data_IF_140163603108
#
_entry.id   IF_140163603108
#
_cell.length_a   1.000
_cell.length_b   1.000
_cell.length_c   1.000
_cell.angle_alpha   90.00
_cell.angle_beta   90.00
_cell.angle_gamma   90.00
#
_symmetry.space_group_name_H-M   'P 1'
#
loop_
_entity.id
_entity.type
_entity.pdbx_description
1 polymer ?
#
# COMPACT_ATOMS: atom_id res chain seq x y z
N UNK A 1 66.93 -34.56 10.35
CA UNK A 1 67.62 -33.77 9.19
C UNK A 1 66.53 -33.84 8.36
N UNK A 2 66.29 -32.54 7.92
CA UNK A 2 64.98 -32.18 7.25
C UNK A 2 65.83 -32.29 5.70
N UNK A 3 65.62 -32.77 5.11
CA UNK A 3 65.50 -32.24 3.60
C UNK A 3 64.71 -31.24 3.15
N UNK A 4 65.24 -29.72 2.42
CA UNK A 4 64.24 -28.93 2.43
C UNK A 4 64.39 -28.75 0.19
N UNK A 5 63.50 -29.64 -0.23
CA UNK A 5 63.27 -29.18 -1.73
C UNK A 5 62.92 -28.16 -2.61
N UNK A 6 64.23 -27.43 -3.18
CA UNK A 6 63.66 -26.24 -3.56
C UNK A 6 62.75 -26.20 -4.90
N UNK A 7 62.28 -24.85 -5.11
CA UNK A 7 61.17 -24.50 -6.18
C UNK A 7 61.82 -24.91 -7.60
N UNK A 8 62.97 -25.00 -8.05
CA UNK A 8 63.51 -24.85 -8.91
C UNK A 8 63.70 -26.26 -9.57
N UNK A 9 63.50 -27.67 -8.98
CA UNK A 9 63.46 -29.41 -9.63
C UNK A 9 62.00 -29.42 -10.08
N UNK A 10 60.98 -28.83 -10.12
CA UNK A 10 59.92 -29.02 -10.17
C UNK A 10 58.89 -28.88 -11.79
N UNK A 11 60.03 -28.08 -12.66
CA UNK A 11 59.66 -27.78 -13.98
C UNK A 11 60.55 -28.66 -15.04
N UNK A 12 60.97 -29.43 -14.78
CA UNK A 12 62.12 -30.35 -16.12
C UNK A 12 61.94 -31.53 -16.22
N UNK A 13 60.65 -32.78 -16.36
CA UNK A 13 60.00 -33.23 -16.96
C UNK A 13 58.57 -33.21 -16.99
N UNK A 14 58.18 -33.26 -18.54
CA UNK A 14 56.96 -33.75 -19.35
C UNK A 14 56.85 -33.49 -20.28
N UNK A 15 57.43 -33.79 -21.67
CA UNK A 15 57.45 -33.52 -23.01
C UNK A 15 56.55 -34.86 -23.20
N UNK A 16 55.42 -34.69 -23.47
CA UNK A 16 54.93 -36.23 -24.58
C UNK A 16 53.91 -35.40 -25.65
N UNK A 17 53.42 -35.05 -26.92
CA UNK A 17 52.98 -34.96 -27.41
C UNK A 17 51.81 -35.67 -27.55
N UNK A 18 50.37 -35.26 -27.87
CA UNK A 18 49.18 -35.59 -28.14
C UNK A 18 48.64 -35.14 -28.92
N UNK A 19 48.34 -35.33 -30.00
CA UNK A 19 47.40 -34.95 -31.22
C UNK A 19 46.65 -34.19 -31.08
N UNK A 20 46.04 -32.99 -32.44
CA UNK A 20 44.54 -32.19 -32.29
C UNK A 20 43.68 -33.17 -32.63
N UNK A 21 42.73 -32.70 -31.51
CA UNK A 21 41.22 -32.97 -32.16
C UNK A 21 40.65 -31.42 -31.68
N UNK A 22 40.43 -30.74 -32.83
CA UNK A 22 39.60 -29.44 -32.82
C UNK A 22 38.12 -29.71 -32.33
N UNK A 23 37.86 -29.39 -31.03
CA UNK A 23 35.79 -29.51 -30.81
C UNK A 23 35.61 -27.88 -30.88
N UNK A 24 34.88 -27.28 -31.05
CA UNK A 24 34.49 -25.81 -31.13
C UNK A 24 33.87 -25.85 -29.61
N UNK A 25 34.34 -25.17 -28.83
CA UNK A 25 33.77 -24.37 -27.47
C UNK A 25 32.96 -23.59 -27.55
N UNK A 26 31.67 -23.74 -28.03
CA UNK A 26 30.40 -23.19 -27.72
C UNK A 26 30.43 -22.40 -26.69
N UNK A 27 31.02 -21.19 -26.52
CA UNK A 27 30.63 -20.49 -25.28
C UNK A 27 29.34 -20.75 -24.88
N UNK A 28 29.04 -21.05 -24.51
CA UNK A 28 27.31 -20.86 -23.82
C UNK A 28 28.09 -19.68 -22.52
N UNK A 29 28.12 -18.53 -23.17
CA UNK A 29 27.34 -17.71 -22.09
C UNK A 29 26.27 -17.37 -21.86
N UNK A 30 26.09 -18.08 -20.43
CA UNK A 30 25.19 -18.16 -19.62
C UNK A 30 25.16 -16.69 -18.98
N UNK A 31 24.13 -16.05 -19.64
CA UNK A 31 23.92 -14.77 -19.71
C UNK A 31 23.69 -14.58 -17.73
N UNK A 32 24.54 -14.23 -17.65
CA UNK A 32 24.57 -13.70 -15.91
C UNK A 32 23.23 -12.81 -15.93
N UNK A 33 22.03 -13.44 -15.76
CA UNK A 33 20.83 -13.12 -14.64
C UNK A 33 20.87 -11.58 -13.99
N UNK A 34 20.55 -10.95 -14.42
CA UNK A 34 21.02 -9.49 -13.54
C UNK A 34 20.02 -9.57 -12.62
N UNK A 35 21.09 -9.71 -11.59
CA UNK A 35 20.18 -10.14 -9.89
C UNK A 35 19.71 -8.88 -9.61
N UNK A 36 18.40 -8.34 -9.87
CA UNK A 36 17.71 -7.15 -9.36
C UNK A 36 18.34 -6.74 -7.80
N UNK A 37 19.12 -5.95 -7.58
CA UNK A 37 19.95 -5.47 -6.52
C UNK A 37 18.92 -4.99 -5.55
N UNK A 38 17.67 -4.69 -6.09
CA UNK A 38 16.35 -3.79 -5.60
C UNK A 38 16.14 -4.30 -4.44
N UNK A 39 16.01 -3.96 -3.52
CA UNK A 39 15.21 -3.99 -2.24
C UNK A 39 13.67 -3.60 -2.31
N UNK A 40 13.07 -4.81 -1.89
CA UNK A 40 11.37 -4.84 -1.83
C UNK A 40 11.17 -4.57 -0.08
N UNK A 41 10.63 -3.63 0.29
CA UNK A 41 10.28 -3.02 1.47
C UNK A 41 9.19 -2.93 2.24
N UNK A 42 8.25 -3.65 2.76
CA UNK A 42 7.01 -3.30 3.46
C UNK A 42 6.94 -2.64 4.54
N UNK A 43 6.14 -1.42 4.43
CA UNK A 43 6.60 -0.49 5.97
C UNK A 43 4.92 -0.67 6.47
N UNK A 44 4.80 -1.20 7.80
CA UNK A 44 4.26 -1.07 8.28
C UNK A 44 3.58 0.06 9.58
N UNK A 45 2.59 0.98 9.65
CA UNK A 45 2.60 2.09 10.20
C UNK A 45 1.47 1.50 11.60
N UNK A 46 2.22 1.78 12.96
CA UNK A 46 1.10 1.18 14.22
C UNK A 46 1.09 2.30 15.26
N UNK A 47 0.49 2.23 16.01
CA UNK A 47 -1.00 1.39 15.86
C UNK A 47 -2.22 1.84 14.50
N UNK A 48 -2.19 0.42 13.69
CA UNK A 48 -2.84 0.57 12.50
C UNK A 48 -4.40 0.59 12.22
N UNK A 49 -4.66 -0.02 13.79
CA UNK A 49 -5.98 -0.29 13.63
C UNK A 49 -6.63 0.58 14.92
N UNK A 50 -7.44 1.43 15.08
CA UNK A 50 -7.53 2.54 16.33
C UNK A 50 -5.88 2.64 16.98
N UNK A 51 -6.80 2.83 18.42
CA UNK A 51 -5.08 2.83 19.03
C UNK A 51 -4.53 0.78 19.81
N UNK A 52 -4.74 0.44 19.22
CA UNK A 52 -4.75 -0.90 19.56
C UNK A 52 -3.29 -1.13 19.59
N UNK A 53 -2.50 -1.17 20.47
CA UNK A 53 -0.99 -1.28 20.33
C UNK A 53 -0.40 -3.20 20.82
N UNK A 54 -1.58 -3.43 21.17
CA UNK A 54 -1.30 -4.85 21.12
C UNK A 54 -1.20 -6.15 19.98
N UNK A 55 -1.33 -4.98 18.74
CA UNK A 55 -0.98 -5.78 17.34
C UNK A 55 0.63 -5.24 16.38
N UNK A 56 1.22 -5.15 16.99
CA UNK A 56 2.20 -4.13 16.77
C UNK A 56 2.97 -3.20 17.21
N UNK A 57 2.05 -2.66 18.48
CA UNK A 57 3.18 -1.87 19.34
C UNK A 57 3.15 -0.16 18.54
N UNK A 58 4.23 0.42 18.67
CA UNK A 58 4.14 2.20 17.76
C UNK A 58 5.52 2.65 17.10
N UNK A 59 5.25 2.71 15.82
CA UNK A 59 6.23 2.92 15.07
C UNK A 59 5.72 2.43 13.68
N UNK A 60 6.53 2.58 12.60
CA UNK A 60 6.96 1.91 11.39
C UNK A 60 7.82 0.22 11.65
N UNK A 61 6.98 -0.55 11.73
CA UNK A 61 7.71 -1.77 11.37
C UNK A 61 8.14 -2.04 9.51
N UNK A 62 9.29 -2.74 9.30
CA UNK A 62 9.87 -2.30 8.38
C UNK A 62 9.86 -4.20 7.92
N UNK A 63 9.47 -4.96 6.97
CA UNK A 63 9.63 -6.08 6.38
C UNK A 63 10.16 -6.00 5.00
N UNK A 64 11.63 -7.28 4.90
CA UNK A 64 11.72 -7.11 3.72
C UNK A 64 10.97 -8.43 2.73
N UNK A 65 10.40 -7.95 1.96
CA UNK A 65 9.78 -8.81 1.42
C UNK A 65 10.21 -9.69 0.84
N UNK A 66 11.55 -9.85 -0.39
CA UNK A 66 12.56 -10.58 -0.51
C UNK A 66 12.94 -11.87 0.48
N UNK A 67 12.82 -11.57 1.98
CA UNK A 67 13.15 -12.80 2.59
C UNK A 67 12.28 -13.14 3.10
N UNK A 68 11.40 -13.47 2.61
CA UNK A 68 9.77 -14.06 3.18
C UNK A 68 9.07 -12.73 4.15
N UNK A 69 9.03 -11.64 3.86
CA UNK A 69 8.53 -10.68 5.43
C UNK A 69 9.19 -11.10 6.69
N UNK A 70 10.80 -10.86 6.69
CA UNK A 70 11.22 -11.11 8.00
C UNK A 70 11.20 -9.27 8.07
N UNK A 71 11.33 -9.24 9.41
CA UNK A 71 11.16 -8.04 10.22
C UNK A 71 12.71 -7.87 9.79
N UNK A 72 12.96 -6.39 9.28
CA UNK A 72 14.33 -5.57 9.86
C UNK A 72 14.53 -4.67 10.41
N UNK A 73 13.20 -3.76 10.97
CA UNK A 73 13.88 -2.82 11.92
C UNK A 73 12.61 -2.07 11.61
N UNK A 74 12.42 -1.37 13.19
CA UNK A 74 11.30 -0.19 13.37
C UNK A 74 11.62 1.00 13.65
N UNK A 75 11.20 1.91 12.56
CA UNK A 75 11.20 3.10 13.19
C UNK A 75 10.27 3.67 13.90
N UNK A 76 11.25 4.88 15.03
CA UNK A 76 10.23 5.67 15.76
C UNK A 76 9.37 6.68 15.14
N UNK A 77 8.17 6.85 15.56
CA UNK A 77 7.20 7.82 14.99
C UNK A 77 6.99 8.85 16.35
N UNK A 78 6.02 9.22 16.88
CA UNK A 78 5.64 9.90 17.91
C UNK A 78 5.46 8.72 18.92
N UNK A 79 6.83 9.40 20.37
CA UNK A 79 6.13 8.62 21.20
C UNK A 79 4.93 9.00 21.77
N UNK A 80 4.34 8.28 22.60
CA UNK A 80 3.34 9.03 23.47
C UNK A 80 3.11 9.79 24.43
N UNK A 81 3.18 11.26 24.87
CA UNK A 81 2.87 11.92 25.42
C UNK A 81 3.43 11.49 26.82
N UNK A 82 3.97 11.80 27.49
CA UNK A 82 4.20 11.75 29.11
C UNK A 82 2.85 11.18 29.78
N UNK A 83 2.75 9.69 30.51
CA UNK A 83 0.76 9.76 30.80
C UNK A 83 0.11 10.24 29.71
N UNK A 84 0.53 10.25 28.40
CA UNK A 84 -0.68 9.91 27.10
C UNK A 84 -0.91 8.81 26.90
N UNK A 85 -2.21 8.66 25.98
CA UNK A 85 -2.54 7.67 25.05
C UNK A 85 -1.89 7.43 23.97
N UNK A 86 -1.71 6.62 23.22
CA UNK A 86 -0.73 6.80 22.46
C UNK A 86 -1.95 6.80 21.05
N UNK A 87 -1.36 7.65 19.62
CA UNK A 87 -2.36 8.59 18.85
C UNK A 87 -2.58 7.09 17.78
N UNK A 88 -4.00 7.09 17.17
CA UNK A 88 -4.08 6.73 16.39
C UNK A 88 -3.63 6.71 14.86
N UNK A 89 -3.06 5.89 14.75
CA UNK A 89 -2.69 6.02 12.65
C UNK A 89 -3.53 5.95 12.41
N UNK A 90 -4.04 7.11 10.80
CA UNK A 90 -4.44 7.36 10.19
C UNK A 90 -4.39 6.71 8.50
N UNK A 91 -2.97 7.30 8.75
CA UNK A 91 -2.48 7.11 6.86
C UNK A 91 -1.22 7.02 6.87
N UNK A 92 -1.17 6.30 5.79
CA UNK A 92 0.57 6.10 5.38
C UNK A 92 0.40 6.34 4.16
N UNK A 93 1.50 7.05 3.34
CA UNK A 93 1.98 7.70 2.38
C UNK A 93 3.61 7.82 1.94
N UNK A 94 4.02 7.66 1.00
CA UNK A 94 5.22 7.58 0.53
C UNK A 94 5.63 8.60 -0.93
N UNK A 95 7.35 8.71 -1.20
CA UNK A 95 7.21 9.18 -2.25
C UNK A 95 8.59 8.76 -2.84
N UNK A 96 8.81 7.90 -3.82
CA UNK A 96 10.35 7.58 -4.03
C UNK A 96 11.16 9.01 -4.83
N UNK A 97 10.48 9.77 -5.24
CA UNK A 97 11.01 11.11 -5.97
C UNK A 97 11.69 11.97 -4.84
N UNK A 98 11.04 12.08 -3.71
CA UNK A 98 11.62 12.66 -2.66
C UNK A 98 12.01 11.71 -1.54
N UNK A 99 12.40 10.45 -1.34
CA UNK A 99 12.90 9.27 -0.73
C UNK A 99 12.12 9.83 0.68
N UNK A 100 10.86 10.13 0.86
CA UNK A 100 10.09 10.74 2.19
C UNK A 100 8.96 9.48 2.49
N UNK A 101 8.57 9.23 3.65
CA UNK A 101 7.29 8.23 4.00
C UNK A 101 6.60 9.69 5.38
N UNK A 102 5.87 9.66 4.81
CA UNK A 102 4.51 10.62 5.80
C UNK A 102 3.39 9.03 6.69
N UNK A 103 3.02 9.77 7.20
CA UNK A 103 2.18 9.34 8.62
C UNK A 103 1.44 9.98 9.30
N UNK A 104 0.33 9.91 9.13
CA UNK A 104 -0.79 10.88 9.73
C UNK A 104 -1.35 9.93 11.04
N UNK A 105 -1.59 10.56 12.30
CA UNK A 105 -2.39 10.32 13.25
C UNK A 105 -3.61 11.15 13.54
N UNK A 106 -4.45 10.79 14.61
CA UNK A 106 -6.11 11.74 14.59
C UNK A 106 -5.64 13.14 14.85
N UNK A 107 -4.25 13.28 14.92
CA UNK A 107 -4.03 15.02 15.56
C UNK A 107 -2.73 15.99 14.41
N UNK A 108 -2.13 14.83 13.66
CA UNK A 108 -0.62 15.79 13.39
C UNK A 108 -0.77 14.71 12.17
N UNK A 109 0.22 15.25 11.27
CA UNK A 109 1.01 14.60 9.95
C UNK A 109 2.42 14.71 10.47
N UNK A 110 3.09 13.55 10.36
CA UNK A 110 4.71 13.88 10.41
C UNK A 110 5.51 12.75 9.32
N UNK A 111 6.78 13.55 8.71
CA UNK A 111 7.21 13.13 7.68
C UNK A 111 9.06 12.59 8.05
N UNK A 112 9.46 11.60 7.88
CA UNK A 112 10.47 10.73 7.92
C UNK A 112 11.18 10.71 6.79
N UNK A 113 12.75 10.64 6.59
CA UNK A 113 13.56 10.17 5.39
C UNK A 113 13.83 9.15 5.65
N UNK A 114 13.49 8.50 4.40
CA UNK A 114 13.30 6.77 3.96
C UNK A 114 15.21 6.32 4.45
N UNK A 115 15.96 7.23 3.89
CA UNK A 115 17.41 6.63 3.65
C UNK A 115 17.99 7.08 5.42
N UNK A 116 17.54 7.67 5.95
CA UNK A 116 18.36 7.69 7.53
C UNK A 116 17.05 7.30 8.96
N UNK A 117 16.13 6.83 8.07
CA UNK A 117 15.12 7.22 9.01
C UNK A 117 14.66 8.16 10.18
N UNK A 118 14.82 9.88 10.26
CA UNK A 118 15.12 10.63 10.61
C UNK A 118 13.70 11.28 10.67
N UNK A 119 13.18 12.16 11.91
CA UNK A 119 11.92 12.54 11.71
C UNK A 119 12.22 13.97 11.54
N UNK A 120 11.70 14.36 9.82
CA UNK A 120 12.06 15.66 9.32
C UNK A 120 11.26 16.56 10.28
N UNK A 121 9.88 16.36 10.12
CA UNK A 121 9.27 17.61 10.64
C UNK A 121 8.01 16.67 11.57
N UNK A 122 6.98 17.35 12.33
CA UNK A 122 5.84 17.09 12.59
C UNK A 122 5.09 18.34 13.16
N UNK A 123 3.99 18.27 12.46
CA UNK A 123 2.88 18.94 12.27
C UNK A 123 1.74 18.59 13.06
N UNK A 124 0.75 19.63 13.96
CA UNK A 124 -0.51 19.41 14.15
C UNK A 124 -1.13 20.28 13.10
N UNK A 125 -2.84 19.74 12.38
CA UNK A 125 -3.46 19.79 11.89
C UNK A 125 -4.79 20.25 12.89
N UNK A 126 -5.56 21.34 12.22
CA UNK A 126 -6.73 22.02 12.88
C UNK A 126 -8.03 21.07 12.39
N UNK A 127 -8.54 20.21 13.38
CA UNK A 127 -9.83 19.08 13.55
C UNK A 127 -9.15 17.77 12.88
N UNK A 128 -7.44 17.49 12.93
CA UNK A 128 -7.28 16.29 13.09
C UNK A 128 -6.60 16.01 11.49
N UNK A 129 -5.88 14.57 11.84
CA UNK A 129 -5.89 14.43 10.10
C UNK A 129 -6.73 12.89 10.07
N UNK A 130 -7.00 12.57 8.62
CA UNK A 130 -7.53 10.88 8.53
C UNK A 130 -6.72 10.89 6.97
N UNK A 131 -6.65 9.70 6.59
CA UNK A 131 -6.19 8.99 5.15
C UNK A 131 -5.74 9.92 4.27
N UNK A 132 -4.70 10.42 4.25
CA UNK A 132 -4.25 11.11 3.13
C UNK A 132 -3.41 10.56 1.98
N UNK A 133 -3.06 11.19 0.84
CA UNK A 133 -2.27 10.61 -0.46
C UNK A 133 -1.34 11.57 -1.33
N UNK A 134 -0.44 11.35 -1.39
CA UNK A 134 0.73 12.42 -2.24
C UNK A 134 0.54 12.06 -3.86
N UNK A 135 0.93 13.46 -4.36
CA UNK A 135 1.35 13.54 -5.72
C UNK A 135 2.66 12.56 -6.21
N UNK A 136 2.26 11.73 -7.31
CA UNK A 136 3.47 11.29 -7.47
C UNK A 136 4.99 11.86 -7.80
N UNK A 137 4.84 13.20 -7.60
CA UNK A 137 5.98 14.11 -8.02
C UNK A 137 6.89 14.18 -6.30
N UNK A 138 5.70 14.17 -5.07
CA UNK A 138 6.40 14.26 -3.92
C UNK A 138 6.03 15.94 -3.03
N UNK A 139 5.64 16.57 -4.03
CA UNK A 139 5.57 17.94 -4.01
C UNK A 139 4.25 18.32 -3.05
N UNK A 140 2.87 17.32 -2.77
CA UNK A 140 2.26 18.15 -2.34
C UNK A 140 1.18 16.72 -2.06
N UNK A 141 0.49 17.27 -0.95
CA UNK A 141 -0.06 16.24 0.33
C UNK A 141 -1.68 16.69 0.01
N UNK A 142 -2.44 15.92 0.19
CA UNK A 142 -3.89 16.13 0.34
C UNK A 142 -4.43 15.04 1.37
N UNK A 143 -4.51 16.13 2.19
CA UNK A 143 -4.69 15.57 3.61
C UNK A 143 -6.38 15.60 4.72
N UNK A 144 -6.97 15.15 4.37
CA UNK A 144 -8.61 15.12 5.01
C UNK A 144 -8.45 15.35 6.22
N UNK A 145 -9.21 16.26 7.19
CA UNK A 145 -9.06 16.49 8.13
C UNK A 145 -10.61 15.31 9.10
N UNK A 146 -10.10 14.99 10.09
CA UNK A 146 -10.96 13.72 10.95
C UNK A 146 -11.92 13.88 10.82
N UNK A 147 -13.14 13.22 9.77
CA UNK A 147 -14.42 13.35 9.70
C UNK A 147 -15.10 14.69 9.31
N UNK A 148 -14.08 15.68 9.24
CA UNK A 148 -14.32 17.39 9.02
C UNK A 148 -15.10 17.84 8.15
N UNK A 149 -14.58 19.22 7.81
CA UNK A 149 -15.59 19.60 6.48
C UNK A 149 -14.76 20.16 4.71
N UNK A 150 -12.92 19.53 5.77
CA UNK A 150 -12.26 20.23 4.56
C UNK A 150 -11.33 19.09 4.17
N UNK A 151 -10.30 19.21 3.30
CA UNK A 151 -8.98 18.57 2.94
C UNK A 151 -8.15 19.39 3.42
N UNK A 152 -6.99 19.57 3.87
CA UNK A 152 -5.81 20.31 3.49
C UNK A 152 -5.07 20.12 2.12
N UNK A 153 -4.85 20.87 1.59
CA UNK A 153 -3.82 20.59 0.91
C UNK A 153 -1.92 21.24 1.18
N UNK A 154 -0.78 20.42 1.32
CA UNK A 154 -0.29 20.19 2.09
C UNK A 154 1.03 20.37 1.38
N UNK A 155 2.27 21.30 1.63
CA UNK A 155 3.21 21.24 1.20
C UNK A 155 4.29 20.22 1.40
N UNK A 156 4.37 19.49 0.56
CA UNK A 156 5.43 17.58 1.46
C UNK A 156 6.25 18.06 2.05
N UNK A 157 7.37 19.01 1.94
CA UNK A 157 8.67 19.54 2.25
C UNK A 157 8.21 19.70 3.44
N UNK A 158 7.46 20.84 3.47
CA UNK A 158 7.73 21.88 4.83
C UNK A 158 6.34 21.20 5.69
N UNK A 159 5.70 20.12 4.98
CA UNK A 159 4.30 20.88 6.51
C UNK A 159 3.23 21.62 6.39
N UNK A 160 3.86 22.46 5.38
CA UNK A 160 2.52 23.93 6.07
C UNK A 160 1.65 24.10 4.98
N UNK A 161 -0.05 24.84 5.14
CA UNK A 161 -0.73 24.60 4.36
C UNK A 161 -0.97 25.73 3.27
N UNK A 162 -1.00 25.01 1.97
CA UNK A 162 -0.99 25.78 0.75
C UNK A 162 -2.45 26.13 0.40
N UNK A 163 -3.34 25.27 1.16
CA UNK A 163 -5.24 25.96 0.89
C UNK A 163 -5.60 24.78 1.33
N UNK A 164 -6.86 25.07 1.47
CA UNK A 164 -8.49 23.95 1.81
C UNK A 164 -9.37 23.95 0.93
N UNK A 165 -9.72 22.78 0.48
CA UNK A 165 -10.69 21.92 0.14
C UNK A 165 -11.93 21.94 0.51
N UNK A 166 -12.87 22.83 0.51
CA UNK A 166 -14.18 22.45 1.62
C UNK A 166 -15.15 21.92 0.68
N UNK A 167 -15.76 20.75 1.45
CA UNK A 167 -16.76 20.14 0.96
C UNK A 167 -17.81 19.45 1.66
N UNK A 168 -17.89 19.94 3.31
CA UNK A 168 -18.58 19.21 4.08
C UNK A 168 -19.41 17.95 4.11
N UNK A 169 -18.23 17.08 3.86
CA UNK A 169 -18.51 16.13 3.32
C UNK A 169 -18.29 14.55 4.37
N UNK A 170 -17.73 15.10 5.42
CA UNK A 170 -17.10 14.09 6.59
C UNK A 170 -15.46 13.46 6.01
N UNK A 171 -14.78 14.81 5.99
CA UNK A 171 -13.86 14.58 5.03
C UNK A 171 -12.57 13.03 5.65
N UNK A 172 -12.61 12.07 4.83
CA UNK A 172 -11.93 10.55 5.17
C UNK A 172 -10.97 10.11 4.32
N UNK A 173 -11.22 9.68 3.06
CA UNK A 173 -9.95 8.94 2.51
C UNK A 173 -9.85 9.73 1.23
N UNK A 174 -8.01 9.63 0.85
CA UNK A 174 -7.79 10.56 -0.43
C UNK A 174 -6.81 9.67 -1.24
N UNK A 175 -7.18 9.45 -2.51
CA UNK A 175 -6.56 9.08 -3.53
C UNK A 175 -6.14 10.20 -4.42
N UNK A 176 -4.52 10.54 -4.84
CA UNK A 176 -3.78 10.73 -6.20
C UNK A 176 -3.76 10.04 -7.12
N UNK A 177 -3.45 10.32 -8.26
CA UNK A 177 -3.66 9.32 -9.41
C UNK A 177 -2.51 9.55 -10.04
N UNK A 178 -2.01 8.23 -10.35
CA UNK A 178 -0.52 7.66 -10.95
C UNK A 178 0.17 8.77 -11.82
N UNK A 179 -0.48 9.49 -12.50
CA UNK A 179 -0.35 10.58 -13.01
C UNK A 179 0.05 12.35 -12.44
N UNK A 180 -0.09 12.17 -11.46
CA UNK A 180 -0.76 13.44 -10.70
C UNK A 180 -1.99 14.68 -11.24
N UNK A 181 -2.37 14.06 -11.82
CA UNK A 181 -3.47 15.19 -12.56
C UNK A 181 -4.64 15.43 -11.87
N UNK A 182 -5.02 14.69 -11.18
CA UNK A 182 -6.32 14.22 -10.13
C UNK A 182 -6.20 13.49 -8.45
N UNK A 183 -6.49 14.18 -7.67
CA UNK A 183 -7.21 13.69 -6.35
C UNK A 183 -8.85 13.03 -5.96
N UNK A 184 -8.48 12.21 -5.44
CA UNK A 184 -10.37 11.90 -5.14
C UNK A 184 -10.66 12.13 -3.90
N UNK A 185 -11.42 12.34 -3.52
CA UNK A 185 -11.95 13.01 -2.22
C UNK A 185 -13.50 11.92 -1.48
N UNK A 186 -13.14 10.65 -0.51
CA UNK A 186 -14.56 10.21 -0.12
C UNK A 186 -14.53 10.97 1.20
N UNK A 187 -15.95 11.51 1.45
CA UNK A 187 -15.95 11.65 3.12
C UNK A 187 -17.37 10.98 3.37
N UNK A 188 -17.42 10.72 5.02
CA UNK A 188 -18.31 9.78 5.57
C UNK A 188 -19.41 10.50 5.39
N UNK A 189 -20.42 11.16 4.91
CA UNK A 189 -21.33 11.90 5.05
C UNK A 189 -21.86 12.33 3.78
N UNK A 190 -21.69 11.30 2.91
CA UNK A 190 -22.11 11.87 1.32
C UNK A 190 -21.66 10.51 0.45
N UNK A 191 -22.68 10.26 -0.72
CA UNK A 191 -22.86 9.41 -1.03
C UNK A 191 -22.05 9.61 -3.27
N UNK A 192 -20.84 10.61 -2.41
CA UNK A 192 -20.55 11.07 -4.04
C UNK A 192 -18.95 11.06 -3.67
N UNK A 193 -17.99 10.90 -4.78
CA UNK A 193 -16.77 10.97 -5.17
C UNK A 193 -16.62 12.20 -5.55
N UNK A 194 -15.48 12.89 -4.81
CA UNK A 194 -15.07 14.45 -5.49
C UNK A 194 -14.16 14.24 -6.08
N UNK A 195 -13.61 15.01 -7.20
CA UNK A 195 -12.73 14.85 -8.01
C UNK A 195 -12.16 16.21 -8.53
N UNK A 196 -10.91 16.37 -7.95
CA UNK A 196 -10.19 17.27 -7.74
C UNK A 196 -9.24 17.52 -8.85
N UNK A 197 -9.14 18.50 -9.68
CA UNK A 197 -8.04 18.97 -10.47
C UNK A 197 -6.57 19.12 -9.74
N UNK A 198 -5.28 18.82 -9.22
CA UNK A 198 -4.25 18.96 -8.89
C UNK A 198 -3.45 20.12 -9.42
N UNK A 199 -3.69 20.82 -10.27
CA UNK A 199 -2.38 21.85 -10.57
C UNK A 199 -4.24 23.11 -10.19
N UNK A 200 -5.22 23.23 -10.03
CA UNK A 200 -5.42 24.72 -10.21
C UNK A 200 -6.17 24.31 -8.66
N UNK A 201 -6.11 22.82 -7.53
CA UNK A 201 -6.69 22.42 -6.43
C UNK A 201 -7.97 23.03 -6.33
N UNK A 202 -9.14 22.19 -6.89
CA UNK A 202 -10.44 23.10 -7.68
C UNK A 202 -10.95 21.42 -7.71
N UNK A 203 -12.14 21.61 -7.01
CA UNK A 203 -13.14 20.12 -7.78
C UNK A 203 -14.01 20.70 -8.86
N UNK A 204 -14.01 19.63 -9.75
CA UNK A 204 -14.57 19.35 -11.27
C UNK A 204 -15.34 18.62 -11.55
N UNK A 205 -15.70 17.78 -10.93
CA UNK A 205 -16.64 16.87 -10.90
C UNK A 205 -16.89 15.78 -9.62
N UNK A 206 -17.52 15.07 -10.10
CA UNK A 206 -18.72 14.62 -8.75
C UNK A 206 -18.81 12.82 -9.23
N UNK A 207 -18.84 11.81 -8.56
CA UNK A 207 -19.47 10.63 -9.16
C UNK A 207 -20.30 10.34 -8.38
N UNK A 208 -21.51 9.58 -8.85
CA UNK A 208 -22.36 9.07 -7.81
C UNK A 208 -23.72 9.83 -8.50
N UNK A 209 -24.38 9.91 -7.59
CA UNK A 209 -24.87 9.22 -5.89
C UNK A 209 -24.48 7.54 -6.22
N UNK A 210 -23.58 7.34 -4.97
CA UNK A 210 -23.81 5.62 -4.59
C UNK A 210 -25.06 5.41 -4.20
N UNK A 211 -25.19 4.08 -3.74
CA UNK A 211 -26.55 3.58 -2.99
C UNK A 211 -26.28 4.30 -1.66
N UNK A 212 -25.36 4.61 -0.84
CA UNK A 212 -25.32 4.92 0.65
C UNK A 212 -23.72 6.08 0.16
N UNK A 213 -23.88 5.92 2.05
CA UNK A 213 -22.36 6.80 2.48
C UNK A 213 -20.99 6.22 2.03
N UNK A 214 -20.36 6.87 1.26
CA UNK A 214 -18.84 6.28 0.52
C UNK A 214 -18.43 5.58 1.62
N UNK A 215 -17.22 4.57 1.12
CA UNK A 215 -16.33 3.97 2.57
C UNK A 215 -15.27 3.77 1.97
N UNK A 216 -13.68 2.93 2.09
CA UNK A 216 -12.41 3.43 1.69
C UNK A 216 -13.40 2.73 -0.17
N UNK A 217 -12.25 3.24 -0.67
CA UNK A 217 -13.04 2.98 -2.49
C UNK A 217 -11.05 3.24 -3.04
N UNK A 218 -10.98 2.18 -4.27
CA UNK A 218 -9.72 2.24 -5.05
C UNK A 218 -10.37 3.07 -6.10
N UNK A 219 -9.15 3.09 -7.51
CA UNK A 219 -9.75 3.86 -8.82
C UNK A 219 -8.56 2.47 -9.93
N UNK A 220 -9.07 2.28 -11.11
CA UNK A 220 -7.89 2.00 -11.96
C UNK A 220 -6.83 2.75 -12.17
N UNK A 221 -6.15 2.71 -12.80
CA UNK A 221 -4.24 3.59 -13.06
C UNK A 221 -5.15 4.43 -14.17
N UNK A 222 -5.81 3.81 -15.03
CA UNK A 222 -6.16 4.59 -16.32
C UNK A 222 -7.53 5.99 -15.80
N UNK A 223 -7.94 6.24 -14.40
CA UNK A 223 -8.36 7.06 -13.74
C UNK A 223 -9.86 6.63 -14.92
N UNK A 224 -10.83 5.38 -14.82
CA UNK A 224 -11.67 5.46 -15.63
C UNK A 224 -12.91 4.84 -14.76
N UNK A 225 -12.32 4.47 -13.94
CA UNK A 225 -13.32 3.23 -13.05
C UNK A 225 -12.77 3.74 -11.38
N UNK A 226 -14.14 3.97 -10.66
CA UNK A 226 -13.63 3.82 -9.09
C UNK A 226 -14.47 2.49 -9.13
N UNK A 227 -14.26 2.02 -7.57
CA UNK A 227 -14.62 0.72 -6.94
C UNK A 227 -14.95 1.12 -5.22
N UNK A 228 -16.08 1.77 -5.17
CA UNK A 228 -16.34 2.17 -3.78
C UNK A 228 -17.12 1.44 -2.30
N UNK A 229 -17.02 0.81 -1.44
CA UNK A 229 -17.51 0.10 -0.47
C UNK A 229 -18.46 1.40 -0.03
N UNK A 230 -19.33 1.31 0.36
CA UNK A 230 -20.67 1.88 0.90
C UNK A 230 -21.39 1.15 2.07
N UNK A 231 -21.83 2.12 3.18
CA UNK A 231 -22.40 1.27 4.23
C UNK A 231 -23.61 0.43 3.53
N UNK A 232 -23.93 -0.15 5.12
CA UNK A 232 -24.80 -1.13 4.68
C UNK A 232 -24.52 -2.42 3.35
N UNK A 233 -23.88 -2.46 2.49
CA UNK A 233 -23.59 -3.13 1.70
C UNK A 233 -22.34 -4.22 1.97
N UNK A 234 -22.45 -5.43 2.02
CA UNK A 234 -21.64 -6.56 1.71
C UNK A 234 -21.24 -6.90 0.46
N UNK A 235 -20.02 -6.21 -0.46
CA UNK A 235 -20.05 -5.75 -1.28
C UNK A 235 -19.36 -4.19 -1.36
N UNK A 236 -19.55 -3.98 -3.36
CA UNK A 236 -18.85 -2.42 -3.56
C UNK A 236 -19.89 -2.19 -4.86
N UNK A 237 -19.85 -0.78 -4.80
CA UNK A 237 -20.26 -0.38 -6.33
C UNK A 237 -19.30 0.16 -7.06
N UNK A 238 -19.76 0.59 -8.80
CA UNK A 238 -18.72 0.98 -9.63
C UNK A 238 -18.93 1.97 -10.42
N UNK A 239 -18.28 2.80 -10.32
CA UNK A 239 -18.41 4.37 -10.71
C UNK A 239 -17.66 4.76 -11.82
N UNK A 240 -18.04 5.09 -12.69
CA UNK A 240 -17.41 5.78 -14.03
C UNK A 240 -16.82 7.64 -13.72
N UNK A 241 -15.22 7.19 -13.74
CA UNK A 241 -15.14 8.95 -13.61
C UNK A 241 -15.00 9.59 -14.63
N UNK A 242 -15.43 9.48 -15.84
CA UNK A 242 -15.51 10.39 -16.76
C UNK A 242 -17.33 10.48 -16.81
N UNK A 243 -18.00 10.08 -17.01
CA UNK A 243 -19.46 10.10 -16.90
C UNK A 243 -20.06 10.52 -15.66
N UNK A 244 -19.17 10.88 -14.33
CA UNK A 244 -19.63 10.61 -13.10
C UNK A 244 -21.05 9.69 -12.64
N UNK A 245 -21.46 9.09 -13.42
CA UNK A 245 -22.04 7.85 -13.07
C UNK A 245 -22.01 6.56 -12.15
N UNK A 246 -22.57 6.35 -11.55
CA UNK A 246 -22.43 5.02 -10.67
C UNK A 246 -23.00 3.89 -11.82
N UNK A 247 -22.17 2.86 -12.40
CA UNK A 247 -22.53 2.18 -13.11
C UNK A 247 -22.74 0.32 -12.81
N UNK A 248 -22.63 0.43 -11.37
CA UNK A 248 -23.29 -1.31 -11.10
C UNK A 248 -23.02 -1.48 -9.26
N UNK A 249 -23.81 -2.26 -8.91
CA UNK A 249 -23.60 -2.69 -7.75
C UNK A 249 -23.28 -4.49 -7.70
N UNK A 250 -22.43 -4.54 -6.71
CA UNK A 250 -22.10 -5.63 -6.85
C UNK A 250 -21.95 -6.89 -5.43
N UNK A 251 -22.80 -7.53 -5.38
CA UNK A 251 -22.72 -7.89 -4.07
C UNK A 251 -21.82 -9.39 -3.45
N UNK A 252 -21.68 -9.77 -2.66
CA UNK A 252 -20.69 -11.28 -2.40
C UNK A 252 -22.40 -12.48 -2.21
N UNK A 253 -22.03 -13.02 -2.98
CA UNK A 253 -22.70 -14.37 -3.19
C UNK A 253 -22.47 -14.99 -1.88
N UNK A 254 -23.40 -15.89 -1.40
CA UNK A 254 -23.32 -16.60 -0.16
C UNK A 254 -22.50 -16.37 1.19
N UNK A 255 -22.37 -14.92 1.46
CA UNK A 255 -22.57 -14.41 2.86
C UNK A 255 -23.29 -13.45 3.06
N UNK A 256 -23.59 -13.00 4.28
CA UNK A 256 -24.59 -12.71 4.91
C UNK A 256 -23.53 -11.09 5.38
N UNK A 257 -24.48 -10.01 5.12
CA UNK A 257 -23.79 -8.76 5.83
C UNK A 257 -23.81 -9.28 7.57
N UNK A 258 -22.98 -8.84 8.57
CA UNK A 258 -23.17 -8.98 10.21
C UNK A 258 -22.96 -7.93 11.08
N UNK A 259 -23.14 -7.89 12.07
CA UNK A 259 -22.46 -6.89 12.69
C UNK A 259 -20.83 -6.89 12.80
N UNK A 260 -20.19 -5.56 12.46
CA UNK A 260 -18.84 -5.54 12.75
C UNK A 260 -18.19 -4.83 13.66
N UNK A 261 -17.22 -4.83 14.49
CA UNK A 261 -17.19 -4.34 15.96
C UNK A 261 -16.12 -3.22 15.64
N UNK A 262 -15.66 -3.01 14.34
CA UNK A 262 -13.86 -2.32 14.29
C UNK A 262 -14.53 -0.98 12.85
N UNK A 263 -14.84 -1.40 12.10
CA UNK A 263 -15.86 -0.54 11.03
C UNK A 263 -17.18 -0.34 11.03
N UNK A 264 -16.86 0.63 10.28
CA UNK A 264 -18.69 1.13 10.26
C UNK A 264 -19.84 0.42 9.08
N UNK A 265 -19.38 -0.45 8.08
CA UNK A 265 -19.91 -0.79 7.03
C UNK A 265 -19.08 -2.27 6.89
N UNK A 266 -20.04 -3.46 6.61
CA UNK A 266 -19.91 -4.87 6.20
C UNK A 266 -18.54 -4.99 5.46
N UNK A 267 -18.21 -4.43 4.02
CA UNK A 267 -17.11 -4.59 3.14
C UNK A 267 -16.25 -3.16 3.52
N UNK A 268 -15.20 -3.58 4.49
CA UNK A 268 -14.53 -2.15 4.96
C UNK A 268 -13.37 -1.59 3.81
N UNK A 269 -11.83 -2.76 3.57
CA UNK A 269 -11.30 -2.50 2.63
C UNK A 269 -11.40 -2.88 1.16
N UNK A 270 -10.84 -2.54 0.61
CA UNK A 270 -11.34 -2.90 -1.32
C UNK A 270 -9.23 -2.59 -1.40
N UNK A 271 -9.41 -3.13 -3.01
CA UNK A 271 -7.90 -3.20 -3.47
C UNK A 271 -8.15 -3.51 -5.16
N UNK A 272 -7.54 -2.73 -5.93
CA UNK A 272 -7.05 -3.56 -7.50
C UNK A 272 -5.92 -4.46 -7.16
N UNK A 273 -5.69 -5.76 -7.96
CA UNK A 273 -4.08 -6.13 -7.94
C UNK A 273 -3.11 -5.09 -8.57
N UNK A 274 -1.83 -4.87 -8.96
CA UNK A 274 -1.62 -3.93 -10.01
C UNK A 274 -1.86 -4.07 -11.43
N UNK A 275 -2.41 -5.73 -11.80
CA UNK A 275 -2.85 -5.75 -12.94
C UNK A 275 -3.83 -5.42 -13.75
N UNK A 276 -4.75 -5.21 -12.23
CA UNK A 276 -6.30 -4.59 -12.38
C UNK A 276 -7.02 -5.86 -13.20
N UNK A 277 -6.70 -7.01 -13.27
CA UNK A 277 -7.15 -8.15 -13.13
C UNK A 277 -8.58 -9.04 -11.96
N UNK A 278 -7.87 -8.45 -10.85
CA UNK A 278 -9.01 -8.96 -9.47
C UNK A 278 -8.99 -7.79 -8.96
N UNK A 279 -10.05 -7.52 -8.47
CA UNK A 279 -10.82 -6.67 -7.20
C UNK A 279 -10.76 -7.55 -5.54
N UNK A 280 -10.25 -6.94 -4.86
CA UNK A 280 -10.20 -7.43 -3.37
C UNK A 280 -10.73 -7.12 -2.07
N UNK A 281 -11.74 -7.49 -1.86
CA UNK A 281 -12.42 -7.08 -0.98
C UNK A 281 -12.20 -7.56 0.45
N UNK A 282 -12.56 -6.95 1.52
CA UNK A 282 -12.32 -7.63 3.04
C UNK A 282 -13.85 -7.59 3.36
N UNK A 283 -14.12 -8.58 4.12
CA UNK A 283 -15.42 -8.33 4.98
C UNK A 283 -14.89 -8.74 6.21
N UNK A 284 -15.64 -7.75 7.15
CA UNK A 284 -15.17 -7.57 8.40
C UNK A 284 -16.08 -8.69 9.06
N UNK A 285 -17.58 -9.18 8.42
CA UNK A 285 -18.60 -10.06 9.49
C UNK A 285 -17.79 -11.47 9.26
N UNK A 286 -17.79 -11.66 8.29
CA UNK A 286 -17.43 -13.26 8.64
C UNK A 286 -15.69 -13.50 7.98
N UNK A 287 -15.13 -12.23 8.02
CA UNK A 287 -13.45 -12.91 8.06
C UNK A 287 -13.21 -13.70 7.19
N UNK A 288 -13.46 -12.79 6.03
CA UNK A 288 -12.71 -13.24 4.47
C UNK A 288 -12.20 -12.03 3.81
N UNK A 289 -11.48 -12.23 3.10
CA UNK A 289 -11.20 -11.56 1.49
C UNK A 289 -12.03 -11.99 0.45
N UNK A 290 -12.64 -11.55 -0.38
CA UNK A 290 -13.49 -11.94 -1.46
C UNK A 290 -12.55 -11.13 -2.81
N UNK A 291 -12.52 -12.32 -3.40
CA UNK A 291 -11.51 -12.68 -4.57
C UNK A 291 -12.62 -12.19 -6.13
N UNK A 292 -12.35 -11.49 -6.56
CA UNK A 292 -13.46 -10.66 -7.85
C UNK A 292 -12.69 -10.67 -9.28
N UNK A 293 -12.65 -11.57 -10.26
CA UNK A 293 -12.20 -11.13 -11.17
C UNK A 293 -13.14 -10.37 -12.22
N UNK A 294 -12.37 -9.37 -12.79
CA UNK A 294 -12.57 -8.18 -13.42
C UNK A 294 -12.12 -8.33 -15.24
N UNK A 295 -11.81 -9.51 -15.43
CA UNK A 295 -11.92 -9.48 -16.85
C UNK A 295 -13.02 -9.52 -18.00
N UNK A 296 -14.74 -9.84 -16.99
CA UNK A 296 -15.65 -9.46 -17.67
C UNK A 296 -16.05 -8.50 -17.72
N UNK A 297 -17.06 -7.88 -18.27
CA UNK A 297 -18.05 -6.76 -17.50
C UNK A 297 -18.80 -6.76 -16.44
N UNK A 298 -19.23 -7.74 -15.72
CA UNK A 298 -19.66 -7.96 -14.49
C UNK A 298 -18.60 -8.90 -13.65
N UNK A 299 -18.12 -7.90 -12.85
CA UNK A 299 -17.14 -9.02 -11.67
C UNK A 299 -17.70 -10.24 -11.05
N UNK A 300 -16.94 -11.17 -11.12
CA UNK A 300 -17.42 -12.35 -10.23
C UNK A 300 -16.30 -12.89 -9.50
N UNK A 301 -17.04 -13.26 -8.53
CA UNK A 301 -15.99 -13.66 -6.80
C UNK A 301 -15.48 -15.40 -7.42
N UNK A 302 -14.33 -15.32 -7.52
CA UNK A 302 -13.38 -16.55 -7.75
C UNK A 302 -12.96 -17.28 -6.09
N UNK A 303 -12.77 -16.04 -5.44
CA UNK A 303 -12.45 -17.46 -4.12
C UNK A 303 -13.16 -16.33 -2.95
N UNK A 304 -13.14 -16.78 -2.04
CA UNK A 304 -13.13 -16.05 -0.62
C UNK A 304 -12.32 -16.44 0.60
N UNK A 305 -11.63 -15.87 1.03
CA UNK A 305 -9.90 -16.79 1.69
C UNK A 305 -10.37 -16.25 3.11
N UNK A 306 -10.65 -17.43 4.17
CA UNK A 306 -10.29 -16.98 5.07
C UNK A 306 -9.39 -16.48 6.14
N UNK A 307 -9.45 -15.35 6.85
CA UNK A 307 -8.10 -14.20 7.38
C UNK A 307 -8.79 -14.27 8.69
N UNK A 308 -7.77 -13.79 9.73
CA UNK A 308 -8.13 -13.52 11.41
C UNK A 308 -9.32 -12.73 11.05
N UNK A 309 -9.71 -12.60 12.76
CA UNK A 309 -11.22 -11.73 12.54
C UNK A 309 -10.95 -10.04 12.14
N UNK A 310 -11.96 -9.60 11.53
CA UNK A 310 -12.52 -8.46 10.98
C UNK A 310 -11.35 -8.03 9.89
N UNK A 311 -10.93 -8.16 8.98
CA UNK A 311 -10.16 -7.67 8.11
C UNK A 311 -11.05 -6.15 7.64
N UNK A 312 -9.94 -5.20 8.05
CA UNK A 312 -10.56 -3.60 7.24
C UNK A 312 -9.86 -3.16 6.21
N UNK A 313 -8.99 -3.64 5.78
CA UNK A 313 -8.30 -3.25 4.62
C UNK A 313 -7.43 -4.07 3.72
N UNK A 314 -6.86 -3.86 2.48
CA UNK A 314 -6.46 -4.69 1.58
C UNK A 314 -5.25 -3.68 1.01
N UNK A 315 -4.12 -4.41 0.29
CA UNK A 315 -3.15 -3.78 -0.35
C UNK A 315 -2.59 -4.67 -1.36
N UNK A 316 -1.36 -4.36 -1.82
CA UNK A 316 -0.75 -4.99 -2.67
C UNK A 316 0.89 -4.58 -3.09
N UNK A 317 1.73 -6.01 -3.10
CA UNK A 317 3.14 -5.74 -3.31
C UNK A 317 3.03 -5.01 -4.88
N UNK A 318 4.28 -4.29 -5.32
CA UNK A 318 4.16 -3.59 -7.09
C UNK A 318 4.38 -4.37 -7.53
N UNK A 319 4.65 -5.95 -7.36
CA UNK A 319 4.68 -6.61 -8.69
C UNK A 319 3.54 -7.40 -8.55
N UNK A 320 2.54 -7.48 -7.72
CA UNK A 320 1.43 -8.10 -7.46
C UNK A 320 1.15 -9.39 -7.13
N UNK A 321 2.36 -9.99 -6.26
CA UNK A 321 2.57 -11.48 -5.67
C UNK A 321 2.26 -11.62 -4.73
N UNK A 322 1.93 -10.59 -4.19
CA UNK A 322 1.31 -10.65 -2.44
C UNK A 322 0.26 -10.00 -2.56
N UNK A 323 -1.35 -10.36 -1.70
CA UNK A 323 -1.79 -9.32 -1.24
C UNK A 323 -1.69 -9.24 0.56
N UNK A 324 -1.87 -8.19 0.92
CA UNK A 324 -1.73 -8.05 2.54
C UNK A 324 -2.66 -7.66 3.11
N UNK A 325 -3.79 -8.21 3.92
CA UNK A 325 -4.82 -7.93 4.30
C UNK A 325 -4.89 -6.93 5.77
N UNK A 326 -5.44 -6.21 6.36
CA UNK A 326 -4.90 -5.42 7.55
C UNK A 326 -4.83 -6.57 8.89
N UNK A 327 -5.27 -7.63 8.83
CA UNK A 327 -4.78 -8.90 9.73
C UNK A 327 -3.64 -9.43 9.81
N UNK A 328 -2.72 -8.87 8.97
CA UNK A 328 -1.40 -9.32 8.74
C UNK A 328 -0.64 -10.34 8.45
N UNK A 329 -1.78 -11.39 7.41
CA UNK A 329 -1.62 -12.48 6.28
C UNK A 329 -0.93 -12.06 5.59
N UNK A 330 0.12 -12.67 4.98
CA UNK A 330 0.90 -12.57 3.49
C UNK A 330 0.13 -13.31 2.50
N UNK A 331 -1.06 -12.86 1.21
CA UNK A 331 -1.58 -14.20 0.66
C UNK A 331 -0.66 -14.17 -0.65
N UNK A 332 -0.46 -15.43 -1.63
CA UNK A 332 -0.06 -15.07 -2.42
C UNK A 332 -0.99 -15.25 -3.31
N UNK A 333 -1.14 -14.09 -4.34
CA UNK A 333 -2.02 -13.82 -5.22
C UNK A 333 -2.15 -14.92 -6.12
N UNK A 334 -1.62 -15.11 -6.76
CA UNK A 334 -1.43 -16.52 -7.88
C UNK A 334 -2.18 -17.57 -6.87
N UNK A 335 -1.74 -18.26 -6.38
CA UNK A 335 -2.37 -19.76 -5.59
C UNK A 335 -3.76 -19.05 -4.47
N UNK A 336 -3.59 -17.65 -4.59
CA UNK A 336 -4.64 -17.56 -2.80
C UNK A 336 -4.65 -18.64 -1.82
N UNK A 337 -3.39 -18.61 -1.30
CA UNK A 337 -2.86 -19.05 -0.38
C UNK A 337 -1.94 -18.13 0.70
N UNK A 338 -2.51 -18.16 1.73
CA UNK A 338 -1.59 -17.66 3.02
C UNK A 338 -0.15 -18.54 3.04
N UNK A 339 1.14 -17.69 2.67
CA UNK A 339 2.19 -18.23 2.49
C UNK A 339 3.11 -17.81 4.07
N UNK A 340 2.56 -16.58 4.89
CA UNK A 340 3.44 -16.56 6.04
C UNK A 340 2.15 -14.92 6.85
N UNK A 341 2.78 -14.56 7.92
CA UNK A 341 2.21 -13.83 8.71
C UNK A 341 2.64 -12.93 9.07
N UNK A 342 2.99 -11.64 9.10
CA UNK A 342 3.52 -10.64 9.95
C UNK A 342 3.58 -10.93 11.35
N UNK A 343 4.89 -10.31 12.01
CA UNK A 343 5.04 -10.58 13.30
C UNK A 343 5.87 -9.45 13.98
N UNK A 344 5.82 -9.12 14.90
CA UNK A 344 6.94 -7.94 15.89
C UNK A 344 8.17 -8.65 16.38
N UNK A 345 8.63 -7.60 16.71
CA UNK A 345 10.12 -8.15 17.29
C UNK A 345 10.22 -9.28 18.34
N UNK A 346 8.81 -9.31 18.92
CA UNK A 346 8.44 -10.30 20.21
C UNK A 346 7.87 -11.92 19.74
N UNK A 347 7.59 -11.65 18.15
CA UNK A 347 6.86 -12.83 17.48
C UNK A 347 5.51 -12.46 17.57
N UNK A 348 4.81 -11.48 18.35
CA UNK A 348 3.25 -11.06 18.35
C UNK A 348 2.93 -10.89 17.26
N UNK A 349 1.52 -10.91 16.85
CA UNK A 349 0.80 -11.00 15.60
C UNK A 349 0.50 -9.63 15.17
N UNK A 350 1.21 -8.94 13.75
CA UNK A 350 0.56 -7.46 13.52
C UNK A 350 -0.17 -7.43 12.58
N UNK A 351 -1.46 -6.46 12.81
CA UNK A 351 -2.16 -5.81 12.10
C UNK A 351 -2.27 -4.56 11.83
N UNK A 352 -2.44 -4.38 10.73
CA UNK A 352 -2.55 -2.93 10.63
C UNK A 352 -3.38 -2.47 9.02
N UNK A 353 -4.13 -1.46 8.82
CA UNK A 353 -4.44 -0.98 7.63
C UNK A 353 -3.65 -0.01 7.08
N UNK A 354 -2.61 0.53 7.64
CA UNK A 354 -1.58 1.62 7.22
C UNK A 354 -0.03 0.96 6.71
N UNK A 355 -0.52 0.46 5.30
CA UNK A 355 0.98 -0.12 4.88
C UNK A 355 1.07 0.29 3.57
N UNK A 356 2.22 0.06 3.16
CA UNK A 356 2.64 0.50 1.49
C UNK A 356 3.75 -0.08 1.13
N UNK A 357 4.49 -0.74 0.11
CA UNK A 357 5.36 -1.09 -0.32
C UNK A 357 6.46 0.21 -0.86
N UNK A 358 7.60 0.29 -0.66
CA UNK A 358 8.88 0.80 -1.19
C UNK A 358 9.88 -0.16 -2.00
N UNK A 359 10.22 0.13 -2.75
CA UNK A 359 11.25 -0.17 -3.80
C UNK A 359 12.34 0.81 -3.90
N UNK A 360 13.91 -0.26 -3.51
CA UNK A 360 15.19 0.84 -3.71
C UNK A 360 16.16 0.07 -3.99
N UNK A 361 17.25 0.78 -5.36
CA UNK A 361 18.19 0.59 -6.34
C UNK A 361 18.91 1.08 -5.38
N UNK A 362 20.48 0.52 -4.93
CA UNK A 362 21.33 1.29 -4.59
C UNK A 362 21.52 2.53 -2.88
N UNK A 363 20.35 1.91 -2.26
CA UNK A 363 20.07 2.48 -1.09
C UNK A 363 18.81 4.29 -1.50
N UNK A 364 18.49 3.83 -2.22
CA UNK A 364 17.47 5.18 -2.95
C UNK A 364 16.54 4.38 -3.84
N UNK A 365 15.15 5.20 -2.68
CA UNK A 365 14.02 4.78 -3.13
C UNK A 365 13.87 5.04 -4.55
N UNK A 366 13.15 3.97 -5.18
CA UNK A 366 12.85 4.00 -7.11
C UNK A 366 11.34 4.20 -7.21
N UNK A 367 10.74 3.11 -6.20
CA UNK A 367 9.32 3.10 -6.57
C UNK A 367 8.36 3.17 -4.95
N UNK A 368 7.40 3.96 -5.06
CA UNK A 368 6.49 3.68 -3.98
C UNK A 368 5.16 3.62 -4.34
N UNK A 369 4.49 2.21 -3.84
CA UNK A 369 3.16 1.80 -3.27
C UNK A 369 2.40 2.83 -2.71
N UNK A 370 1.03 2.42 -2.44
CA UNK A 370 0.25 2.90 -1.23
C UNK A 370 -0.67 2.03 -0.77
N UNK A 371 -1.40 2.90 -0.24
CA UNK A 371 -2.14 2.16 0.96
C UNK A 371 -3.60 1.37 0.27
N UNK A 372 -4.27 2.31 -0.94
CA UNK A 372 -5.28 2.30 -0.83
C UNK A 372 -5.78 1.09 -2.39
N UNK A 373 -4.46 0.11 -2.31
CA UNK A 373 -4.56 -0.74 -3.60
C UNK A 373 -5.39 -0.36 -4.93
N UNK A 374 -4.78 0.90 -5.23
CA UNK A 374 -5.11 1.38 -6.93
C UNK A 374 -4.62 0.57 -8.48
N UNK A 375 -5.48 0.27 -9.13
CA UNK A 375 -4.81 -0.33 -9.94
C UNK A 375 -3.61 0.63 -10.98
N UNK A 376 -2.76 -0.29 -11.87
CA UNK A 376 -1.30 0.24 -11.98
C UNK A 376 -1.02 0.06 -13.51
N UNK A 377 -2.47 -0.38 -14.57
CA UNK A 377 -2.48 -0.55 -16.14
C UNK A 377 -2.50 1.33 -16.41
N UNK A 378 -1.69 1.17 -16.78
CA UNK A 378 -1.43 2.85 -17.76
C UNK A 378 -1.87 2.20 -18.83
N UNK A 379 -2.96 2.54 -19.48
CA UNK A 379 -2.89 2.60 -21.18
C UNK A 379 -3.03 3.55 -21.48
N UNK A 380 -1.50 3.32 -22.43
CA UNK A 380 -1.02 4.44 -24.14
C UNK A 380 -2.75 4.84 -24.71
#
# INVERSE_FOLDING_TARGET
MSDVVTRREFLARSSVAALAGAIPFHHLLRGAANISTDRHLLYVAEPGIRNYVEWGGVGILVYDVADNFRLVRRIPTIPPAEGGSTENVKGVCASAATGRIYVSTIKRLVCIDLTTDALLWNREYEGGCDRMSITPDGRTIYLPTLEGPWWFVIDATTGDEITRIVRDSGAHNTICSLDGSRAYLAGLKSPYLSVVDTRTRTVTSQVGPFGNVIRPFTIDGAQRRCYVNVNELLGFEIGDLRTGKMLRRVEVPGFKAGPVKRHGCPSHGIGLTPDERELWLCDGANSHVHVFDLSRAAPRLTHSIPVRDQPGWVTFTLDGRYAVPSTGEIIDVASKRIVTTLSDEAGHAVQSEKLLEMVFSNGHAIKAGDQFGVGRQRRG
#
